data_IF_010522189690
#
_entry.id   IF_010522189690
#
_cell.length_a   1.000
_cell.length_b   1.000
_cell.length_c   1.000
_cell.angle_alpha   90.00
_cell.angle_beta   90.00
_cell.angle_gamma   90.00
#
_symmetry.space_group_name_H-M   'P 1'
#
loop_
_entity.id
_entity.type
_entity.pdbx_description
1 polymer ?
#
# COMPACT_ATOMS: atom_id res chain seq x y z
N UNK A 1 4.36 -5.71 -18.29
CA UNK A 1 2.97 -5.12 -18.43
C UNK A 1 1.84 -4.44 -17.14
N UNK A 2 1.70 -5.94 -16.22
CA UNK A 2 0.86 -5.86 -15.37
C UNK A 2 1.36 -4.80 -14.09
N UNK A 3 2.51 -5.25 -13.91
CA UNK A 3 3.34 -4.39 -12.65
C UNK A 3 3.14 -3.18 -13.22
N UNK A 4 3.54 -2.35 -14.12
CA UNK A 4 3.46 -0.75 -14.40
C UNK A 4 1.74 -0.61 -14.36
N UNK A 5 0.99 -1.56 -15.24
CA UNK A 5 -0.28 -1.09 -15.00
C UNK A 5 -0.95 -0.79 -13.32
N UNK A 6 -0.62 -1.75 -12.89
CA UNK A 6 -0.72 -1.87 -11.15
C UNK A 6 -0.16 -0.47 -10.34
N UNK A 7 0.92 -0.79 -10.82
CA UNK A 7 1.99 0.97 -10.22
C UNK A 7 0.66 2.13 -10.78
N UNK A 8 0.43 1.99 -11.96
CA UNK A 8 -0.17 3.54 -12.76
C UNK A 8 -1.90 3.87 -12.33
N UNK A 9 -2.58 2.15 -12.12
CA UNK A 9 -4.23 2.57 -11.78
C UNK A 9 -4.39 1.76 -10.09
N UNK A 10 -3.24 1.57 -9.47
CA UNK A 10 -3.56 1.28 -8.16
C UNK A 10 -4.11 1.92 -7.07
N UNK A 11 -3.86 3.39 -7.37
CA UNK A 11 -4.59 4.58 -6.93
C UNK A 11 -5.24 5.30 -7.40
N UNK A 12 -5.59 4.98 -8.55
CA UNK A 12 -6.46 5.76 -9.78
C UNK A 12 -7.97 6.45 -9.39
N UNK A 13 -8.43 5.41 -8.27
CA UNK A 13 -9.67 5.98 -7.25
C UNK A 13 -9.27 7.29 -6.68
N UNK A 14 -8.48 7.36 -5.73
CA UNK A 14 -7.89 8.45 -4.76
C UNK A 14 -7.45 10.12 -5.23
N UNK A 15 -6.79 9.28 -6.89
CA UNK A 15 -6.54 10.45 -7.50
C UNK A 15 -7.65 11.72 -7.94
N UNK A 16 -8.07 10.61 -8.60
CA UNK A 16 -9.62 11.41 -9.14
C UNK A 16 -10.73 11.66 -8.09
N UNK A 17 -10.82 11.30 -7.01
CA UNK A 17 -11.44 11.87 -5.93
C UNK A 17 -10.99 13.21 -5.18
N UNK A 18 -9.73 13.06 -4.99
CA UNK A 18 -9.13 14.69 -4.60
C UNK A 18 -8.76 15.23 -5.90
N UNK A 19 -8.29 15.32 -6.95
CA UNK A 19 -8.35 16.18 -8.85
C UNK A 19 -10.03 16.69 -8.22
N UNK A 20 -10.67 15.82 -8.24
CA UNK A 20 -12.40 16.49 -8.33
C UNK A 20 -12.47 17.33 -6.89
N UNK A 21 -12.21 16.73 -5.74
CA UNK A 21 -12.28 17.90 -4.14
C UNK A 21 -11.34 18.67 -4.87
N UNK A 22 -9.90 18.75 -5.08
CA UNK A 22 -9.30 20.09 -5.45
C UNK A 22 -9.99 21.03 -6.40
N UNK A 23 -10.21 20.47 -7.41
CA UNK A 23 -10.94 21.40 -8.51
C UNK A 23 -11.86 22.65 -7.74
N UNK A 24 -13.00 21.78 -6.99
CA UNK A 24 -13.98 22.53 -5.93
C UNK A 24 -13.39 23.38 -4.94
N UNK A 25 -11.75 23.68 -4.60
CA UNK A 25 -11.45 24.14 -3.61
C UNK A 25 -10.90 23.77 -2.25
N UNK A 26 -11.66 22.44 -2.53
CA UNK A 26 -11.90 21.57 -1.10
C UNK A 26 -10.61 21.10 -0.71
N UNK A 27 -9.07 21.70 -0.43
CA UNK A 27 -7.95 21.65 -0.10
C UNK A 27 -7.65 20.50 1.34
N UNK A 28 -8.61 20.84 2.59
CA UNK A 28 -8.47 20.14 3.66
C UNK A 28 -9.30 18.97 3.46
N UNK A 29 -10.24 19.12 2.71
CA UNK A 29 -10.82 17.25 2.28
C UNK A 29 -9.63 16.46 1.63
N UNK A 30 -9.23 16.83 0.77
CA UNK A 30 -7.83 16.24 0.03
C UNK A 30 -6.53 16.00 0.82
N UNK A 31 -6.23 17.26 1.94
CA UNK A 31 -5.03 16.88 2.48
C UNK A 31 -5.70 15.31 3.94
N UNK A 32 -6.64 15.43 4.26
CA UNK A 32 -7.32 14.45 5.43
C UNK A 32 -7.48 13.24 4.50
N UNK A 33 -7.89 13.13 3.44
CA UNK A 33 -8.06 11.69 2.04
C UNK A 33 -7.08 11.18 2.69
N UNK A 34 -5.95 11.76 1.77
CA UNK A 34 -4.51 11.50 1.68
C UNK A 34 -3.59 10.95 3.22
N UNK A 35 -3.99 11.85 4.06
CA UNK A 35 -3.86 11.26 5.55
C UNK A 35 -4.60 10.00 6.06
N UNK A 36 -5.60 9.63 5.85
CA UNK A 36 -6.20 8.61 6.08
C UNK A 36 -6.13 7.46 5.32
N UNK A 37 -6.10 7.70 4.04
CA UNK A 37 -5.33 6.50 3.55
C UNK A 37 -4.39 5.83 3.57
N UNK A 38 -3.18 7.14 3.91
CA UNK A 38 -1.75 6.32 4.76
C UNK A 38 -2.45 5.45 5.60
N UNK A 39 -3.17 6.24 6.81
CA UNK A 39 -3.22 5.40 8.21
C UNK A 39 -4.28 4.19 7.94
N UNK A 40 -5.31 4.10 6.95
CA UNK A 40 -6.20 3.42 6.90
C UNK A 40 -5.13 1.79 6.13
N UNK A 41 -4.40 2.60 5.40
CA UNK A 41 -3.77 0.69 4.73
C UNK A 41 -2.72 0.36 5.64
N UNK A 42 -2.12 1.30 6.68
CA UNK A 42 -0.89 0.71 7.32
C UNK A 42 -1.76 0.22 8.66
N UNK A 43 -2.58 0.69 9.03
CA UNK A 43 -3.30 0.07 10.21
C UNK A 43 -4.68 -0.87 10.03
N UNK A 44 -5.93 0.05 9.35
CA UNK A 44 -6.80 -0.85 9.75
C UNK A 44 -6.66 -2.29 8.14
N UNK A 45 -6.40 -1.73 7.18
CA UNK A 45 -6.35 -2.70 6.21
C UNK A 45 -5.26 -3.69 6.83
N UNK A 46 -4.04 -3.22 6.85
CA UNK A 46 -2.24 -4.41 7.19
C UNK A 46 -3.26 -5.07 8.80
N UNK A 47 -3.52 -4.38 9.95
CA UNK A 47 -4.21 -5.20 10.61
C UNK A 47 -5.76 -6.22 10.76
N UNK A 48 -6.38 -5.58 9.42
CA UNK A 48 -7.23 -7.10 9.15
C UNK A 48 -6.65 -8.11 8.61
N UNK A 49 -6.15 -7.85 7.35
CA UNK A 49 -5.31 -9.09 7.11
C UNK A 49 -4.41 -9.71 7.81
N UNK A 50 -3.78 -9.12 9.12
CA UNK A 50 -2.80 -10.16 9.72
C UNK A 50 -3.63 -10.93 10.69
N UNK A 51 -4.68 -10.08 11.00
CA UNK A 51 -5.73 -10.12 12.24
C UNK A 51 -6.72 -11.98 11.71
N UNK A 52 -7.16 -11.66 10.38
CA UNK A 52 -7.76 -12.63 9.62
C UNK A 52 -7.05 -14.08 9.17
N UNK A 53 -6.04 -13.56 8.57
CA UNK A 53 -4.76 -14.71 8.26
C UNK A 53 -4.09 -15.03 9.33
N UNK A 54 -4.10 -14.26 10.39
CA UNK A 54 -3.33 -15.42 11.96
C UNK A 54 -4.65 -16.11 12.34
N UNK A 55 -5.32 -15.92 12.33
CA UNK A 55 -6.49 -16.29 12.64
C UNK A 55 -6.55 -17.86 12.43
N UNK A 56 -6.35 -17.52 10.68
CA UNK A 56 -6.47 -19.13 10.32
C UNK A 56 -5.10 -20.12 9.67
N UNK A 57 -4.17 -19.14 10.05
CA UNK A 57 -3.05 -19.99 10.07
C UNK A 57 -1.79 -19.28 11.00
N UNK A 58 -2.48 -19.12 12.06
CA UNK A 58 -1.77 -18.80 13.23
C UNK A 58 -0.30 -17.71 12.75
N UNK A 59 1.01 -17.95 11.77
CA UNK A 59 1.63 -17.23 11.44
C UNK A 59 1.30 -17.51 9.82
N UNK A 60 1.87 -16.43 9.57
CA UNK A 60 2.24 -16.08 7.90
C UNK A 60 3.47 -15.16 7.69
N UNK A 61 4.36 -15.65 6.41
CA UNK A 61 5.73 -14.89 6.64
C UNK A 61 5.61 -14.08 5.49
N UNK A 62 6.72 -13.19 4.56
CA UNK A 62 6.13 -12.47 4.10
C UNK A 62 7.93 -12.20 3.58
N UNK A 63 8.44 -11.42 2.72
CA UNK A 63 9.62 -11.20 2.44
C UNK A 63 10.38 -10.08 3.66
N UNK A 64 11.27 -10.39 4.67
CA UNK A 64 11.93 -8.93 5.09
C UNK A 64 12.72 -7.97 4.74
N UNK A 65 13.23 -8.53 3.57
CA UNK A 65 14.09 -6.96 2.90
C UNK A 65 13.34 -6.80 2.06
N UNK A 66 12.10 -6.65 1.37
CA UNK A 66 11.26 -5.85 0.69
C UNK A 66 10.66 -5.09 1.53
N UNK A 67 10.01 -5.27 2.44
CA UNK A 67 9.42 -4.87 3.92
C UNK A 67 9.95 -3.70 4.68
N UNK A 68 11.63 -4.19 5.13
CA UNK A 68 12.78 -2.90 5.59
C UNK A 68 12.64 -1.87 4.30
N UNK A 69 12.83 -2.20 2.98
CA UNK A 69 13.17 -1.30 1.56
C UNK A 69 12.06 0.00 2.16
N UNK A 70 10.56 -0.96 1.96
CA UNK A 70 9.52 0.12 2.10
C UNK A 70 8.98 0.89 3.32
N UNK A 71 9.56 0.22 4.49
CA UNK A 71 9.92 1.05 5.76
C UNK A 71 10.83 2.29 5.41
N UNK A 72 12.05 2.18 4.74
CA UNK A 72 12.99 3.00 4.88
C UNK A 72 12.20 4.47 3.71
N UNK A 73 11.71 3.76 2.59
CA UNK A 73 10.53 4.82 1.75
C UNK A 73 9.68 5.57 2.38
N UNK A 74 9.36 4.81 3.22
CA UNK A 74 7.94 5.59 4.44
C UNK A 74 8.28 6.30 5.04
N UNK A 75 9.61 5.92 5.69
CA UNK A 75 10.29 7.01 6.39
C UNK A 75 10.60 8.03 5.38
N UNK A 76 11.06 8.35 4.97
CA UNK A 76 11.41 9.22 4.01
C UNK A 76 10.01 10.09 3.50
N UNK A 77 8.78 9.37 3.31
CA UNK A 77 7.28 9.89 3.18
C UNK A 77 7.07 10.87 4.23
N UNK A 78 7.62 10.40 5.38
CA UNK A 78 7.13 10.86 6.81
C UNK A 78 7.77 12.13 6.53
N UNK A 79 8.62 12.49 6.28
CA UNK A 79 10.11 12.79 6.69
C UNK A 79 9.41 14.26 5.74
N UNK A 80 9.31 13.80 4.82
CA UNK A 80 9.11 14.94 3.62
C UNK A 80 7.56 15.84 3.50
N UNK A 81 6.31 14.65 4.14
CA UNK A 81 4.92 15.47 4.90
C UNK A 81 5.77 16.26 6.07
N UNK A 82 6.29 15.99 6.94
CA UNK A 82 6.65 16.81 8.03
C UNK A 82 7.28 17.88 7.95
N UNK A 83 8.29 17.94 7.39
CA UNK A 83 8.81 19.37 7.27
C UNK A 83 8.89 20.76 6.45
N UNK A 84 7.59 20.60 5.65
CA UNK A 84 7.24 21.87 5.29
C UNK A 84 5.66 22.65 6.43
N UNK A 85 5.38 21.56 7.66
CA UNK A 85 4.40 21.79 8.55
C UNK A 85 5.30 21.84 9.83
N UNK A 86 6.57 21.85 10.01
CA UNK A 86 7.70 21.82 10.74
C UNK A 86 7.67 23.38 10.27
N UNK A 87 8.62 23.48 9.26
CA UNK A 87 8.53 24.82 9.04
C UNK A 87 7.50 26.26 9.29
N UNK A 88 6.45 25.50 9.05
CA UNK A 88 5.53 26.54 9.20
C UNK A 88 5.21 27.32 10.59
N UNK A 89 5.20 26.04 11.38
CA UNK A 89 4.79 25.64 13.01
C UNK A 89 5.97 26.96 14.12
N UNK A 90 7.56 26.67 13.21
CA UNK A 90 8.68 26.88 14.15
C UNK A 90 9.09 28.40 13.44
N UNK A 91 8.47 28.58 12.76
CA UNK A 91 9.09 30.24 11.65
C UNK A 91 8.30 31.11 11.73
N UNK A 92 7.84 31.22 12.52
CA UNK A 92 6.49 32.69 12.53
C UNK A 92 5.67 32.65 11.56
N UNK A 93 5.80 31.64 11.05
CA UNK A 93 4.24 31.17 9.61
C UNK A 93 5.36 31.99 8.26
N UNK A 94 6.17 30.50 7.86
CA UNK A 94 6.43 31.03 6.56
C UNK A 94 5.26 31.46 5.66
N UNK A 95 5.46 32.63 4.82
CA UNK A 95 4.54 32.88 3.68
C UNK A 95 3.78 32.08 2.60
N UNK A 96 2.67 32.33 2.71
CA UNK A 96 2.17 30.89 1.79
C UNK A 96 2.94 30.90 0.36
N UNK A 97 2.87 31.89 0.17
CA UNK A 97 4.12 31.67 -1.62
C UNK A 97 5.41 30.62 -0.82
N UNK A 98 6.02 31.12 -0.30
CA UNK A 98 7.55 30.10 0.24
C UNK A 98 6.80 28.72 0.36
N UNK A 99 5.57 28.35 1.64
CA UNK A 99 5.28 27.42 1.66
C UNK A 99 4.83 26.27 0.40
N UNK A 100 4.18 26.86 -0.42
CA UNK A 100 3.97 26.53 -1.88
C UNK A 100 4.88 26.33 -2.90
N UNK A 101 6.30 27.04 -3.43
CA UNK A 101 7.29 26.45 -3.69
C UNK A 101 7.96 25.35 -2.77
N UNK A 102 8.16 25.64 -1.13
CA UNK A 102 8.74 24.43 -0.53
C UNK A 102 8.19 23.00 -1.28
N UNK A 103 6.53 23.03 -0.93
CA UNK A 103 5.71 21.87 -1.32
C UNK A 103 5.98 21.41 -2.65
N UNK A 104 6.31 22.34 -3.47
CA UNK A 104 5.99 22.21 -5.05
C UNK A 104 7.71 21.58 -5.25
N UNK A 105 9.14 22.10 -4.56
CA UNK A 105 9.93 21.15 -4.50
C UNK A 105 10.35 19.95 -4.13
N UNK A 106 9.49 19.96 -2.80
CA UNK A 106 9.49 18.22 -2.11
C UNK A 106 8.43 17.67 -3.22
N UNK A 107 7.29 18.20 -3.82
CA UNK A 107 7.03 16.96 -4.83
C UNK A 107 7.91 16.54 -6.01
N UNK A 108 8.48 17.24 -6.40
CA UNK A 108 9.51 17.29 -7.35
C UNK A 108 10.32 15.83 -7.35
N UNK A 109 11.08 16.06 -5.57
CA UNK A 109 12.01 15.25 -5.35
C UNK A 109 11.53 13.35 -5.00
N UNK A 110 10.21 13.66 -4.42
CA UNK A 110 9.04 12.57 -4.18
C UNK A 110 8.78 11.68 -5.38
N UNK A 111 8.08 12.38 -6.65
CA UNK A 111 8.10 11.82 -7.63
C UNK A 111 9.63 11.34 -8.12
N UNK A 112 10.67 11.81 -7.93
CA UNK A 112 12.08 11.62 -8.55
C UNK A 112 12.23 10.11 -7.76
N UNK A 113 12.16 10.27 -6.70
CA UNK A 113 12.68 8.95 -6.01
C UNK A 113 11.57 7.91 -6.14
N UNK A 114 10.35 8.13 -6.68
CA UNK A 114 9.12 6.96 -6.86
C UNK A 114 9.51 6.41 -8.11
N UNK A 115 10.01 7.30 -9.09
CA UNK A 115 10.83 6.85 -10.51
C UNK A 115 11.94 5.86 -9.97
N UNK A 116 12.74 6.36 -9.39
CA UNK A 116 13.99 5.13 -9.06
C UNK A 116 13.22 4.22 -8.90
N UNK A 117 12.45 4.42 -7.44
CA UNK A 117 12.15 2.52 -6.88
C UNK A 117 11.24 2.01 -7.94
N UNK A 118 10.88 2.89 -8.83
CA UNK A 118 10.20 1.63 -9.45
C UNK A 118 11.47 1.01 -11.07
N UNK A 119 12.50 2.08 -11.22
CA UNK A 119 13.34 1.29 -11.80
C UNK A 119 14.10 0.59 -11.43
N UNK A 120 14.45 0.50 -9.85
CA UNK A 120 14.91 -0.78 -8.89
C UNK A 120 14.06 -1.75 -9.48
N UNK A 121 12.80 -1.54 -8.52
CA UNK A 121 11.74 -2.93 -8.35
C UNK A 121 11.49 -3.79 -9.96
N UNK A 122 11.61 -2.54 -10.78
CA UNK A 122 11.10 -3.07 -12.19
C UNK A 122 11.96 -3.80 -13.02
N UNK A 123 13.38 -2.92 -12.82
CA UNK A 123 14.71 -3.75 -14.16
C UNK A 123 15.68 -3.76 -13.31
N UNK A 124 16.13 -3.41 -11.86
CA UNK A 124 17.86 -3.33 -11.58
C UNK A 124 17.40 -4.68 -10.70
N UNK A 125 16.47 -5.09 -9.90
CA UNK A 125 16.37 -6.07 -8.60
C UNK A 125 14.78 -6.59 -8.72
N UNK A 126 14.78 -6.95 -9.71
CA UNK A 126 13.05 -7.67 -9.94
C UNK A 126 12.73 -8.95 -8.95
N UNK A 127 14.12 -9.56 -9.15
CA UNK A 127 14.14 -10.67 -8.09
C UNK A 127 13.64 -10.86 -7.08
N UNK A 128 13.66 -9.23 -6.09
CA UNK A 128 13.55 -9.71 -4.77
C UNK A 128 12.21 -9.29 -4.83
N UNK A 129 11.08 -8.89 -5.44
CA UNK A 129 9.57 -8.78 -5.81
C UNK A 129 9.45 -10.03 -6.88
N UNK A 130 9.38 -10.89 -6.92
CA UNK A 130 9.18 -12.07 -7.44
C UNK A 130 9.01 -13.26 -6.73
N UNK A 131 7.45 -12.94 -5.89
CA UNK A 131 7.11 -13.72 -4.86
C UNK A 131 6.96 -15.45 -5.36
N UNK A 132 7.12 -15.02 -7.28
CA UNK A 132 7.01 -16.52 -7.34
C UNK A 132 8.34 -17.64 -7.15
N UNK A 133 9.44 -16.80 -7.37
CA UNK A 133 10.81 -17.04 -7.03
C UNK A 133 11.46 -17.44 -5.76
N UNK A 134 10.90 -16.41 -4.60
CA UNK A 134 10.79 -17.14 -3.22
C UNK A 134 10.20 -18.11 -2.92
N UNK A 135 9.25 -18.39 -3.02
CA UNK A 135 8.09 -19.78 -2.80
C UNK A 135 8.83 -21.05 -3.59
N UNK A 136 9.38 -21.18 -4.71
CA UNK A 136 10.67 -22.11 -5.08
C UNK A 136 11.92 -22.36 -4.61
N UNK A 137 12.40 -21.28 -3.99
CA UNK A 137 13.61 -21.24 -3.33
C UNK A 137 13.01 -21.97 -1.81
N UNK A 138 12.44 -21.51 -1.07
CA UNK A 138 11.81 -22.01 -0.03
C UNK A 138 11.62 -23.26 -0.07
N UNK A 139 10.86 -23.74 -0.89
CA UNK A 139 10.55 -25.55 -1.34
C UNK A 139 12.04 -26.13 -1.80
N UNK A 140 12.86 -25.71 -2.27
CA UNK A 140 13.65 -26.42 -2.71
C UNK A 140 15.22 -26.71 -1.55
N UNK A 141 14.62 -25.50 -0.97
CA UNK A 141 15.38 -25.69 0.57
C UNK A 141 15.05 -26.37 1.23
N UNK A 142 13.59 -26.34 1.47
CA UNK A 142 13.34 -27.65 2.07
C UNK A 142 13.04 -29.11 2.08
N UNK A 143 12.87 -29.24 1.12
CA UNK A 143 13.67 -30.64 0.06
C UNK A 143 14.69 -31.06 0.05
N UNK A 144 15.91 -30.19 -0.18
CA UNK A 144 17.18 -30.45 0.36
C UNK A 144 17.25 -30.98 1.45
N UNK A 145 16.41 -29.93 2.23
CA UNK A 145 16.94 -30.08 4.16
C UNK A 145 16.24 -31.73 4.32
N UNK A 146 14.94 -31.93 4.02
CA UNK A 146 14.12 -33.16 3.83
C UNK A 146 15.19 -34.65 3.73
N UNK A 147 15.18 -34.32 2.03
CA UNK A 147 16.35 -35.49 1.70
C UNK A 147 18.04 -35.27 2.30
N UNK A 148 18.33 -34.58 2.29
CA UNK A 148 19.66 -34.76 3.97
C UNK A 148 19.14 -35.91 5.13
N UNK A 149 18.12 -35.38 5.51
CA UNK A 149 18.18 -36.08 7.16
C UNK A 149 17.35 -37.66 6.18
N UNK A 150 16.53 -37.57 5.40
CA UNK A 150 16.48 -38.98 5.21
C UNK A 150 17.72 -39.70 4.33
N UNK A 151 18.56 -39.21 4.07
CA UNK A 151 20.05 -39.94 3.23
C UNK A 151 20.68 -40.12 4.35
N UNK A 152 21.02 -39.56 5.54
CA UNK A 152 21.73 -38.93 6.92
C UNK A 152 20.75 -40.62 8.12
N UNK A 153 19.14 -40.72 8.00
CA UNK A 153 18.75 -41.79 8.73
C UNK A 153 18.73 -42.83 7.82
N UNK A 154 18.75 -43.25 6.30
CA UNK A 154 19.07 -44.23 5.79
C UNK A 154 20.55 -44.70 5.85
N UNK A 155 21.35 -44.23 6.45
CA UNK A 155 22.74 -44.40 6.63
C UNK A 155 22.63 -45.52 7.64
N UNK A 156 22.34 -45.79 8.45
CA UNK A 156 22.32 -46.32 10.23
C UNK A 156 21.57 -47.92 9.97
N UNK A 157 20.80 -48.06 8.82
CA UNK A 157 19.89 -49.53 8.83
C UNK A 157 20.58 -50.44 7.71
N UNK A 158 21.48 -51.30 8.09
CA UNK A 158 21.79 -52.38 7.17
C UNK A 158 20.75 -53.32 6.16
N UNK A 159 20.39 -53.28 5.29
CA UNK A 159 20.10 -54.55 4.44
C UNK A 159 18.96 -54.30 3.40
N UNK A 160 19.02 -54.88 2.83
CA UNK A 160 18.33 -54.82 0.82
C UNK A 160 17.78 -54.44 0.38
N UNK A 161 18.65 -53.82 -0.45
CA UNK A 161 18.22 -52.90 -2.04
C UNK A 161 17.70 -53.86 -2.74
N UNK A 162 16.83 -54.06 -3.17
CA UNK A 162 16.08 -54.41 -4.61
C UNK A 162 15.51 -53.31 -5.57
N UNK A 163 16.36 -53.22 -6.61
CA UNK A 163 16.26 -52.24 -7.47
C UNK A 163 14.62 -52.22 -8.39
N UNK A 164 14.33 -51.00 -8.34
CA UNK A 164 13.38 -51.14 -9.75
C UNK A 164 13.68 -49.87 -9.97
N UNK A 165 14.33 -50.02 -11.55
CA UNK A 165 14.57 -48.99 -12.30
C UNK A 165 12.80 -49.19 -12.95
N UNK A 166 12.19 -48.04 -12.58
CA UNK A 166 10.87 -47.65 -13.24
C UNK A 166 11.41 -46.47 -14.28
N UNK A 167 11.50 -46.42 -15.49
CA UNK A 167 11.68 -45.55 -16.17
C UNK A 167 10.85 -44.59 -16.36
N UNK A 168 11.04 -43.04 -16.15
CA UNK A 168 10.53 -41.67 -16.16
C UNK A 168 9.92 -41.66 -17.18
N UNK A 169 9.04 -42.25 -17.97
CA UNK A 169 8.46 -41.51 -19.68
C UNK A 169 8.65 -40.24 -19.25
N UNK A 170 9.19 -39.45 -20.04
CA UNK A 170 9.26 -37.65 -20.35
C UNK A 170 7.51 -37.24 -21.01
N UNK A 171 7.08 -36.95 -20.32
CA UNK A 171 5.51 -36.31 -21.12
C UNK A 171 6.21 -35.64 -21.95
N UNK A 172 5.33 -35.44 -23.52
CA UNK A 172 5.45 -34.33 -24.40
C UNK A 172 5.43 -33.60 -23.89
N UNK A 173 6.66 -31.76 -24.01
CA UNK A 173 6.64 -31.02 -23.52
C UNK A 173 5.26 -30.28 -24.06
N UNK A 174 4.68 -29.92 -23.38
CA UNK A 174 3.56 -28.75 -23.67
C UNK A 174 4.04 -27.74 -24.18
N UNK A 175 3.71 -27.50 -25.45
CA UNK A 175 4.43 -26.27 -25.99
C UNK A 175 3.60 -25.03 -25.05
N UNK A 176 4.26 -24.01 -24.73
CA UNK A 176 3.63 -22.40 -24.11
C UNK A 176 2.64 -22.57 -25.24
N UNK A 177 1.23 -22.20 -24.89
CA UNK A 177 -0.31 -21.91 -25.80
C UNK A 177 0.72 -20.42 -25.68
N UNK A 178 0.92 -19.80 -26.66
CA UNK A 178 0.87 -18.10 -27.32
C UNK A 178 -0.49 -17.72 -26.99
N UNK A 179 -0.72 -16.96 -25.76
CA UNK A 179 -1.71 -16.31 -25.68
C UNK A 179 -1.77 -14.79 -26.30
N UNK A 180 -2.43 -15.11 -27.48
CA UNK A 180 -2.56 -13.92 -28.41
C UNK A 180 -2.44 -12.36 -27.36
N UNK A 181 -1.91 -11.95 -27.46
CA UNK A 181 -1.56 -10.61 -26.64
C UNK A 181 -3.06 -9.61 -27.11
N UNK A 182 -4.05 -9.76 -26.43
CA UNK A 182 -5.57 -9.22 -26.55
C UNK A 182 -5.81 -8.37 -25.50
N UNK A 183 -4.47 -7.18 -25.51
CA UNK A 183 -4.58 -6.07 -24.70
C UNK A 183 -5.37 -5.33 -24.54
N UNK A 184 -6.25 -4.82 -26.26
CA UNK A 184 -7.32 -3.99 -25.99
C UNK A 184 -8.66 -4.30 -25.43
N UNK A 185 -9.07 -5.45 -25.61
CA UNK A 185 -10.30 -5.84 -24.79
C UNK A 185 -10.27 -5.08 -23.09
N UNK A 186 -9.40 -5.12 -22.46
CA UNK A 186 -8.43 -4.77 -21.09
C UNK A 186 -8.62 -3.75 -20.92
N UNK A 187 -7.87 -2.60 -21.70
CA UNK A 187 -7.63 -1.63 -21.83
C UNK A 187 -9.12 -0.40 -22.21
N UNK A 188 -10.16 -1.42 -22.61
CA UNK A 188 -11.71 -0.74 -22.73
C UNK A 188 -12.82 -0.60 -21.47
N UNK A 189 -12.49 -2.08 -21.28
CA UNK A 189 -12.59 -2.21 -19.64
C UNK A 189 -12.48 -1.47 -18.55
N UNK A 190 -10.95 -1.14 -18.57
CA UNK A 190 -10.14 -0.05 -17.62
C UNK A 190 -10.75 1.21 -17.81
N UNK A 191 -10.45 1.92 -19.33
CA UNK A 191 -11.21 3.04 -19.53
C UNK A 191 -12.36 3.18 -18.78
N UNK A 192 -13.38 2.25 -19.21
CA UNK A 192 -15.12 2.39 -19.04
C UNK A 192 -15.16 2.54 -17.40
N UNK A 193 -14.13 1.69 -16.47
CA UNK A 193 -13.95 1.84 -15.05
C UNK A 193 -13.61 3.44 -14.62
N UNK A 194 -13.02 3.79 -15.31
CA UNK A 194 -12.15 5.19 -14.99
C UNK A 194 -13.31 5.91 -14.72
N UNK A 195 -13.62 6.18 -16.11
CA UNK A 195 -14.94 6.73 -16.32
C UNK A 195 -16.33 6.50 -15.38
N UNK A 196 -16.60 5.45 -15.19
CA UNK A 196 -17.33 5.23 -14.24
C UNK A 196 -17.09 5.44 -12.22
N UNK A 197 -15.94 5.52 -12.48
CA UNK A 197 -15.16 5.89 -11.11
C UNK A 197 -15.05 7.65 -11.00
N UNK A 198 -14.74 8.30 -11.99
CA UNK A 198 -15.12 9.88 -12.44
C UNK A 198 -15.96 10.13 -11.90
N UNK A 199 -17.46 9.64 -12.53
CA UNK A 199 -18.91 10.11 -12.10
C UNK A 199 -19.18 9.90 -10.36
N UNK A 200 -18.63 8.77 -10.09
CA UNK A 200 -19.10 8.10 -8.57
C UNK A 200 -18.22 9.32 -7.70
N UNK A 201 -16.87 9.36 -7.86
CA UNK A 201 -16.20 10.35 -7.18
C UNK A 201 -17.25 11.84 -7.51
N UNK A 202 -17.63 12.00 -8.41
CA UNK A 202 -18.05 13.60 -8.23
C UNK A 202 -19.64 13.61 -7.17
N UNK A 203 -20.19 12.79 -7.54
CA UNK A 203 -21.04 12.57 -6.32
C UNK A 203 -20.13 12.34 -5.13
N UNK A 204 -19.97 11.74 -4.59
CA UNK A 204 -19.14 11.28 -3.06
C UNK A 204 -18.43 12.82 -3.00
N UNK A 205 -17.85 13.72 -3.95
CA UNK A 205 -17.39 14.83 -3.39
C UNK A 205 -18.49 15.98 -3.02
N UNK A 206 -19.73 15.99 -3.66
CA UNK A 206 -20.93 17.02 -3.38
C UNK A 206 -21.60 16.39 -2.55
N UNK A 207 -21.90 14.91 -2.21
CA UNK A 207 -22.66 14.32 -1.35
C UNK A 207 -21.89 14.60 0.44
N UNK A 208 -20.54 14.80 0.26
CA UNK A 208 -19.67 14.67 1.67
C UNK A 208 -20.44 15.66 2.56
N UNK A 209 -20.26 17.08 1.93
CA UNK A 209 -20.51 17.97 3.15
C UNK A 209 -21.93 17.89 4.14
N UNK A 210 -23.23 17.59 2.84
CA UNK A 210 -24.13 16.79 3.81
C UNK A 210 -24.40 16.11 4.40
N UNK A 211 -23.83 15.22 3.47
CA UNK A 211 -24.09 14.24 5.06
C UNK A 211 -23.01 14.13 6.03
N UNK A 212 -21.87 14.91 6.10
CA UNK A 212 -21.34 15.33 7.59
C UNK A 212 -22.08 15.94 8.54
N UNK A 213 -22.84 16.97 8.15
CA UNK A 213 -23.65 17.77 8.52
C UNK A 213 -24.81 17.57 8.95
N UNK A 214 -25.20 15.64 8.35
CA UNK A 214 -26.58 15.27 8.74
C UNK A 214 -26.12 14.14 9.93
N UNK A 215 -24.56 13.65 9.99
CA UNK A 215 -24.85 12.90 10.96
C UNK A 215 -23.61 13.22 11.91
N UNK A 216 -23.47 14.69 11.90
CA UNK A 216 -23.24 15.49 12.75
C UNK A 216 -21.91 14.98 12.98
N UNK A 217 -20.73 14.34 12.27
CA UNK A 217 -19.77 14.27 11.87
C UNK A 217 -18.73 15.52 12.23
N UNK A 218 -17.64 15.70 12.61
CA UNK A 218 -16.64 17.19 12.36
C UNK A 218 -15.71 16.48 10.66
N UNK A 219 -15.84 17.50 9.97
CA UNK A 219 -14.84 17.15 9.00
C UNK A 219 -13.56 16.42 8.56
N UNK A 220 -12.67 16.54 9.83
CA UNK A 220 -11.38 15.66 9.75
C UNK A 220 -11.63 14.45 10.16
N UNK A 221 -12.88 13.83 10.66
CA UNK A 221 -13.25 12.42 11.11
C UNK A 221 -13.82 11.78 9.62
N UNK A 222 -14.63 12.47 9.44
CA UNK A 222 -15.22 12.30 7.78
C UNK A 222 -13.72 12.14 6.31
N UNK A 223 -12.57 13.20 6.35
CA UNK A 223 -11.54 13.08 5.32
C UNK A 223 -10.72 11.89 5.91
N UNK A 224 -10.31 11.70 7.10
CA UNK A 224 -9.29 10.46 7.55
C UNK A 224 -9.73 9.44 7.58
N UNK A 225 -10.80 9.29 8.29
CA UNK A 225 -11.83 7.74 8.43
C UNK A 225 -12.68 7.62 7.57
N UNK A 226 -13.77 8.01 7.36
CA UNK A 226 -15.04 7.65 6.56
C UNK A 226 -14.35 7.62 4.84
N UNK A 227 -14.20 8.89 4.25
CA UNK A 227 -13.39 8.41 2.78
C UNK A 227 -12.33 7.68 2.30
N UNK A 228 -11.46 7.42 3.05
CA UNK A 228 -10.90 6.31 2.82
C UNK A 228 -11.23 5.31 2.84
N UNK A 229 -11.95 5.02 3.90
CA UNK A 229 -12.69 3.36 4.44
C UNK A 229 -13.39 3.03 2.91
N UNK A 230 -14.18 4.23 2.59
CA UNK A 230 -15.20 4.15 1.57
C UNK A 230 -14.46 4.15 0.24
N UNK A 231 -13.46 4.91 -0.31
CA UNK A 231 -13.24 4.88 -1.81
C UNK A 231 -12.22 4.13 -1.66
N UNK A 232 -11.67 3.24 -0.39
CA UNK A 232 -10.59 2.41 -0.95
C UNK A 232 -11.06 0.44 -0.28
N UNK A 233 -12.18 0.44 -0.37
CA UNK A 233 -13.06 -1.05 0.08
C UNK A 233 -12.78 -1.85 -0.88
N UNK A 234 -12.60 -1.29 -1.93
CA UNK A 234 -11.78 -2.89 -3.28
C UNK A 234 -10.58 -2.74 -2.76
N UNK A 235 -10.04 -2.29 -2.60
CA UNK A 235 -8.16 -2.54 -2.18
C UNK A 235 -8.14 -3.47 -0.98
N UNK A 236 -8.77 -2.88 -0.17
CA UNK A 236 -9.18 -3.73 1.70
C UNK A 236 -9.35 -4.70 1.56
N UNK A 237 -10.65 -4.83 0.84
CA UNK A 237 -10.84 -6.14 0.31
C UNK A 237 -10.11 -7.19 -0.27
N UNK A 238 -9.27 -7.01 -1.46
CA UNK A 238 -8.74 -7.80 -2.00
C UNK A 238 -7.03 -7.95 -0.79
N UNK A 239 -6.69 -6.93 -0.45
CA UNK A 239 -5.47 -7.77 1.11
C UNK A 239 -5.85 -8.36 1.75
N UNK A 240 -6.99 -8.44 1.98
CA UNK A 240 -7.24 -8.84 3.48
C UNK A 240 -7.97 -10.42 2.85
N UNK A 241 -8.32 -10.47 1.47
CA UNK A 241 -8.79 -11.92 0.81
C UNK A 241 -7.37 -12.17 0.66
N UNK A 242 -6.10 -11.94 0.11
CA UNK A 242 -5.04 -12.47 -0.60
C UNK A 242 -4.37 -13.13 1.24
N UNK A 243 -4.05 -12.13 2.04
CA UNK A 243 -3.87 -12.77 3.54
C UNK A 243 -4.97 -14.69 3.75
N UNK A 244 -6.14 -14.35 3.95
CA UNK A 244 -7.24 -15.02 4.19
C UNK A 244 -6.49 -16.70 2.75
N UNK A 245 -5.96 -16.18 1.84
CA UNK A 245 -5.25 -17.51 0.61
C UNK A 245 -3.91 -17.52 0.99
N UNK A 246 -3.08 -17.44 2.32
CA UNK A 246 -2.11 -17.84 2.98
C UNK A 246 -0.52 -16.75 1.79
N UNK A 247 -1.03 -15.57 1.30
CA UNK A 247 -0.25 -15.05 0.38
C UNK A 247 0.01 -13.59 0.78
N UNK A 248 0.37 -13.74 2.10
CA UNK A 248 1.16 -12.48 3.23
C UNK A 248 1.99 -11.31 2.17
N UNK A 249 2.83 -11.78 1.64
CA UNK A 249 3.63 -10.88 0.79
C UNK A 249 2.53 -9.89 0.06
N UNK A 250 1.47 -10.37 -0.55
CA UNK A 250 0.47 -9.80 -1.55
C UNK A 250 -0.34 -9.02 -1.09
N UNK A 251 -0.54 -9.58 0.14
CA UNK A 251 -1.71 -8.84 1.27
C UNK A 251 -0.20 -7.51 1.57
N UNK A 252 0.67 -7.19 2.05
CA UNK A 252 1.08 -6.22 2.71
C UNK A 252 1.91 -5.60 1.54
N UNK A 253 2.20 -5.82 0.26
CA UNK A 253 2.53 -5.03 -0.71
C UNK A 253 1.50 -4.39 -1.12
N UNK A 254 0.04 -4.35 -1.13
CA UNK A 254 -0.82 -3.85 -1.40
C UNK A 254 -1.28 -3.09 -0.58
N UNK A 255 -1.25 -3.36 1.05
CA UNK A 255 -1.11 -2.39 1.65
C UNK A 255 0.15 -1.03 2.01
N UNK A 256 1.35 -1.64 2.04
CA UNK A 256 2.15 -0.42 1.89
C UNK A 256 2.78 -0.02 0.76
N UNK A 257 1.85 -0.60 -0.10
CA UNK A 257 2.65 -0.17 -2.06
C UNK A 257 1.70 0.67 -1.94
N UNK A 258 0.23 0.80 -1.63
CA UNK A 258 -0.66 1.99 -1.58
C UNK A 258 -0.34 2.98 -0.92
N UNK A 259 -0.20 2.90 0.55
CA UNK A 259 0.45 4.33 1.17
C UNK A 259 1.35 4.71 0.42
N UNK A 260 2.74 4.14 0.27
CA UNK A 260 3.84 4.94 -0.69
C UNK A 260 3.55 5.10 -2.23
N UNK A 261 2.39 4.83 -2.71
CA UNK A 261 2.06 5.53 -3.48
C UNK A 261 1.58 6.94 -3.40
N UNK A 262 0.08 7.22 -2.81
CA UNK A 262 -0.23 7.90 -2.20
C UNK A 262 1.14 9.26 -1.65
N UNK A 263 1.53 8.40 -0.87
CA UNK A 263 2.57 9.60 -0.55
C UNK A 263 3.89 10.25 -1.68
N UNK A 264 4.49 9.27 -2.21
CA UNK A 264 5.68 9.60 -2.89
C UNK A 264 4.94 10.04 -4.79
N UNK A 265 3.53 10.22 -5.08
CA UNK A 265 3.05 10.12 -6.01
C UNK A 265 1.93 10.97 -6.16
N UNK A 266 0.98 10.24 -5.43
CA UNK A 266 -0.46 11.24 -5.46
C UNK A 266 -0.96 12.67 -5.03
N UNK A 267 -0.07 12.74 -3.25
CA UNK A 267 0.35 13.61 -2.85
C UNK A 267 0.81 14.58 -3.82
N UNK A 268 2.13 14.37 -4.30
CA UNK A 268 3.13 15.51 -4.83
C UNK A 268 2.35 16.04 -6.94
N UNK A 269 1.59 14.92 -6.94
CA UNK A 269 0.54 15.16 -8.15
C UNK A 269 0.00 16.33 -8.29
N UNK A 270 -1.00 15.81 -7.05
CA UNK A 270 -1.99 16.94 -6.20
C UNK A 270 -1.10 18.33 -6.32
N UNK A 271 -0.19 18.25 -5.75
CA UNK A 271 0.58 20.12 -5.64
C UNK A 271 0.90 20.22 -7.04
N UNK A 272 1.44 19.52 -7.74
CA UNK A 272 1.72 20.03 -9.24
C UNK A 272 0.37 20.40 -10.28
N UNK A 273 -0.19 19.55 -10.09
CA UNK A 273 -2.00 19.75 -10.52
C UNK A 273 -2.34 21.19 -9.89
N UNK A 274 -2.37 21.29 -8.80
CA UNK A 274 -3.65 22.26 -8.00
C UNK A 274 -2.30 23.47 -8.54
N UNK A 275 -1.57 23.77 -8.89
CA UNK A 275 -0.77 24.98 -9.98
C UNK A 275 -1.86 25.33 -11.42
N UNK A 276 -2.26 24.12 -11.89
CA UNK A 276 -2.66 23.97 -13.02
C UNK A 276 -4.21 24.32 -13.27
N UNK A 277 -4.61 24.05 -11.79
CA UNK A 277 -6.13 24.24 -11.73
C UNK A 277 -7.04 25.47 -10.98
N UNK A 278 -5.48 26.28 -10.70
CA UNK A 278 -5.68 27.50 -10.12
C UNK A 278 -5.95 27.52 -8.29
N UNK A 279 -5.94 26.52 -8.31
CA UNK A 279 -5.95 26.16 -6.67
C UNK A 279 -4.65 25.16 -5.95
N UNK A 280 -3.78 26.17 -5.78
CA UNK A 280 -2.60 25.99 -5.68
C UNK A 280 -2.29 25.23 -4.29
N UNK A 281 -2.08 23.75 -3.91
CA UNK A 281 -1.89 22.93 -2.74
C UNK A 281 -0.80 22.83 -2.32
N UNK A 282 -0.58 22.64 -0.80
CA UNK A 282 0.96 23.12 -0.15
C UNK A 282 0.73 21.28 0.54
N UNK A 283 2.13 21.01 1.22
CA UNK A 283 1.93 19.57 1.61
C UNK A 283 2.09 20.02 3.30
N UNK A 284 1.62 20.90 3.31
CA UNK A 284 1.48 21.50 5.19
C UNK A 284 0.03 20.88 5.49
N UNK A 285 0.54 19.69 5.93
CA UNK A 285 -1.11 19.17 7.04
C UNK A 285 -1.05 19.91 8.18
N UNK A 286 -2.38 19.42 8.56
CA UNK A 286 -2.59 19.58 10.17
C UNK A 286 -1.74 18.67 10.82
N UNK A 287 -0.95 19.39 11.96
CA UNK A 287 0.19 18.43 12.92
C UNK A 287 -0.65 17.08 13.57
N UNK A 288 -1.87 17.64 13.56
CA UNK A 288 -2.53 15.69 14.12
C UNK A 288 -2.44 15.18 13.43
N UNK A 289 -2.70 15.29 11.86
CA UNK A 289 -2.86 14.25 10.72
C UNK A 289 -1.62 13.73 10.55
N UNK A 290 -0.41 14.12 10.96
CA UNK A 290 1.42 13.77 10.74
C UNK A 290 1.42 13.38 11.56
N UNK A 291 1.39 13.48 13.24
CA UNK A 291 1.40 12.44 14.16
C UNK A 291 0.83 11.19 14.11
N UNK A 292 -0.25 11.17 13.79
CA UNK A 292 -0.88 10.20 13.34
C UNK A 292 -0.41 9.52 12.00
N UNK A 293 0.09 9.93 11.10
CA UNK A 293 0.36 9.92 9.69
C UNK A 293 1.86 8.50 10.25
N UNK A 294 2.78 9.52 10.88
CA UNK A 294 3.96 9.01 11.50
C UNK A 294 4.57 8.13 12.79
N UNK A 295 3.10 8.18 13.54
CA UNK A 295 3.05 6.61 14.41
C UNK A 295 2.11 5.51 13.86
N UNK A 296 1.33 5.94 13.12
CA UNK A 296 0.82 4.56 11.70
C UNK A 296 2.33 3.82 11.24
N UNK A 297 3.44 5.00 10.28
CA UNK A 297 4.52 4.40 10.06
C UNK A 297 5.45 3.79 11.07
N UNK A 298 5.36 4.02 11.92
CA UNK A 298 6.59 3.84 13.30
C UNK A 298 6.04 2.60 13.76
N UNK A 299 4.28 2.20 13.83
CA UNK A 299 4.04 1.29 14.28
C UNK A 299 4.03 -0.34 13.26
N UNK A 300 3.46 0.23 12.51
CA UNK A 300 3.50 -0.79 11.06
C UNK A 300 5.24 -0.86 10.99
N UNK A 301 6.16 -0.42 10.84
CA UNK A 301 7.67 -0.66 10.73
C UNK A 301 7.48 -1.64 11.66
N UNK A 302 7.73 -1.46 12.86
CA UNK A 302 8.21 -2.19 14.29
C UNK A 302 7.20 -3.36 13.78
N UNK A 303 6.34 -3.81 13.48
CA UNK A 303 5.32 -5.26 13.65
C UNK A 303 6.25 -6.18 12.57
N UNK A 304 6.53 -5.07 11.13
CA UNK A 304 6.58 -5.89 10.10
C UNK A 304 8.21 -6.00 9.51
N UNK A 305 8.96 -6.11 10.60
CA UNK A 305 10.16 -5.72 10.87
C UNK A 305 11.04 -7.22 10.79
N UNK A 306 10.39 -8.47 11.09
CA UNK A 306 11.05 -9.76 11.09
C UNK A 306 10.31 -10.34 10.17
N UNK A 307 9.76 -9.98 9.38
CA UNK A 307 9.27 -10.58 7.95
C UNK A 307 8.10 -11.61 8.46
N UNK A 308 7.38 -11.44 9.19
CA UNK A 308 6.39 -12.60 10.30
C UNK A 308 4.91 -11.91 10.57
N UNK A 309 3.88 -12.39 10.45
CA UNK A 309 2.76 -12.16 11.25
C UNK A 309 1.80 -12.79 11.76
N UNK A 310 1.03 -12.67 12.93
CA UNK A 310 0.28 -13.06 13.62
C UNK A 310 -1.33 -12.48 13.82
N UNK A 311 -1.95 -13.15 14.88
CA UNK A 311 -3.14 -12.35 15.05
C UNK A 311 -3.35 -11.39 15.77
N UNK A 312 -2.22 -11.48 16.60
CA UNK A 312 -2.03 -10.26 17.52
C UNK A 312 -1.68 -8.77 17.19
N UNK A 313 -0.51 -9.19 16.41
CA UNK A 313 0.36 -8.26 15.88
C UNK A 313 -0.87 -7.35 14.97
N UNK A 314 -1.60 -8.26 14.46
CA UNK A 314 -3.42 -7.67 13.58
C UNK A 314 -3.86 -6.84 14.43
N UNK A 315 -4.47 -7.40 15.53
CA UNK A 315 -4.79 -7.14 16.46
C UNK A 315 -4.86 -5.75 17.25
N UNK A 316 -3.70 -5.03 17.34
CA UNK A 316 -2.64 -4.64 17.69
C UNK A 316 -2.62 -3.01 17.23
N UNK A 317 -2.58 -3.74 15.52
CA UNK A 317 -2.97 -2.59 14.19
C UNK A 317 -4.09 -1.93 14.46
N UNK A 318 -5.16 -2.68 14.23
CA UNK A 318 -6.27 -2.45 14.68
C UNK A 318 -7.13 -1.60 16.08
N UNK A 319 -6.47 -1.96 17.22
CA UNK A 319 -6.54 -1.26 18.19
C UNK A 319 -6.20 0.49 18.25
N UNK A 320 -4.77 0.10 17.64
CA UNK A 320 -4.13 1.93 17.03
C UNK A 320 -4.96 2.37 16.20
N UNK A 321 -5.80 1.75 15.13
CA UNK A 321 -6.63 2.60 13.70
C UNK A 321 -7.69 3.04 15.22
N UNK A 322 -8.05 2.21 16.05
CA UNK A 322 -9.32 2.55 16.60
C UNK A 322 -9.31 4.07 17.38
N UNK A 323 -7.72 3.59 18.30
CA UNK A 323 -7.50 4.77 19.06
C UNK A 323 -7.14 6.53 18.57
N UNK A 324 -6.97 5.81 17.04
CA UNK A 324 -7.15 7.44 16.07
C UNK A 324 -8.38 7.71 15.65
N UNK A 325 -8.85 6.73 15.15
CA UNK A 325 -10.32 7.18 14.76
C UNK A 325 -11.01 8.01 16.04
N UNK A 326 -11.13 7.02 17.05
CA UNK A 326 -12.01 8.02 18.28
C UNK A 326 -10.92 9.77 18.26
N UNK A 327 -9.97 9.86 18.18
CA UNK A 327 -9.19 11.06 18.63
C UNK A 327 -9.39 12.15 17.51
N UNK A 328 -9.49 11.31 16.08
CA UNK A 328 -10.30 12.19 15.29
C UNK A 328 -11.50 12.18 15.39
N UNK A 329 -12.23 11.83 16.21
CA UNK A 329 -13.90 11.45 16.04
C UNK A 329 -14.19 13.20 16.89
N UNK A 330 -13.27 13.09 18.29
CA UNK A 330 -13.35 13.87 19.17
C UNK A 330 -12.41 14.95 19.19
N UNK A 331 -11.73 15.20 18.19
CA UNK A 331 -11.10 16.44 17.89
C UNK A 331 -11.84 17.91 17.44
N UNK A 332 -11.86 18.80 18.28
CA UNK A 332 -12.58 20.25 18.24
C UNK A 332 -12.48 20.37 16.72
#
# INVERSE_FOLDING_TARGET
MGGLLNVTFGNATELIVALIALKEGLLGVVKSSLAGSIIGNLLLVMGLSMFLGGLRYKSQTFQPVVARMNASSMNLAVIALLLPTAMNLTSSGIGVELSRHLSTAVAVVLIGVYGMTLLFSMKTHTYLFDAATASKEGAVAEGAVAKGAVEAVGAIAPGNAKSHNEELKEDPKEKPKEHGNHISPWVGVLLAATIAVAFESEFLVMSLEAATEQLGLNKLFTGVILLPVIGNAAEHATAVGMALKNKMDLSVSIAVGSSLQIALVVAPVLVLAGWVLGQPMDLNFQPFELVAIAVSVFITNSISSDGESNWLEGLLLLAAYAVLALSFFFHP
#
